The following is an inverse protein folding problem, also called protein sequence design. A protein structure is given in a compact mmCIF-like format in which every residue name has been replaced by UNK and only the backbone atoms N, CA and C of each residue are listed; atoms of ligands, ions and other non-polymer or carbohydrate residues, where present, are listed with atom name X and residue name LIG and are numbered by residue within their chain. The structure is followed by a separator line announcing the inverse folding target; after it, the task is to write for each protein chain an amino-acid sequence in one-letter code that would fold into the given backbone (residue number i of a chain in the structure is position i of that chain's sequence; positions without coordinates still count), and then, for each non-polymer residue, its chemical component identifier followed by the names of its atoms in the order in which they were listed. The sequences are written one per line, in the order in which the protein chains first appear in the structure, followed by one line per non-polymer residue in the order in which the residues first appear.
data_IF_321169478824
#
_entry.id   IF_321169478824
#
_cell.length_a   1.000
_cell.length_b   1.000
_cell.length_c   1.000
_cell.angle_alpha   90.00
_cell.angle_beta   90.00
_cell.angle_gamma   90.00
#
_symmetry.space_group_name_H-M   'P 1'
#
loop_
_entity.id
_entity.type
_entity.pdbx_description
1 polymer ?
#
# COMPACT_ATOMS: atom_id res chain seq x y z
N UNK A 1 5.51 12.43 2.46
CA UNK A 1 4.22 11.58 1.82
C UNK A 1 3.45 10.76 3.03
N UNK A 2 4.56 10.18 4.31
CA UNK A 2 3.67 9.37 5.38
C UNK A 2 2.97 10.85 6.30
N UNK A 3 3.09 11.76 6.26
CA UNK A 3 2.60 12.78 7.14
C UNK A 3 1.38 13.65 7.14
N UNK A 4 1.08 13.05 5.54
CA UNK A 4 0.13 14.24 4.67
C UNK A 4 -0.51 13.36 4.55
N UNK A 5 -0.41 11.96 4.75
CA UNK A 5 -1.55 10.83 4.04
C UNK A 5 -1.94 10.12 5.71
N UNK A 6 -1.41 9.99 6.48
CA UNK A 6 -1.96 9.54 8.07
C UNK A 6 -3.27 10.23 8.24
N UNK A 7 -3.15 11.95 8.42
CA UNK A 7 -4.48 12.15 8.62
C UNK A 7 -5.98 11.65 7.95
N UNK A 8 -5.39 11.89 6.41
CA UNK A 8 -6.50 11.50 5.38
C UNK A 8 -6.93 10.12 5.93
N UNK A 9 -6.18 9.33 6.11
CA UNK A 9 -6.66 7.99 6.63
C UNK A 9 -6.96 7.72 7.85
N UNK A 10 -7.26 8.81 8.28
CA UNK A 10 -7.12 8.72 10.24
C UNK A 10 -6.69 8.14 11.23
N UNK A 11 -5.27 7.98 10.69
CA UNK A 11 -4.25 6.99 11.53
C UNK A 11 -3.55 8.71 12.19
N UNK A 12 -3.23 8.32 13.36
CA UNK A 12 -2.34 8.85 14.05
C UNK A 12 -1.13 7.94 14.38
N UNK A 13 0.25 8.22 13.69
CA UNK A 13 1.21 8.16 14.20
C UNK A 13 2.21 8.78 14.95
N UNK A 14 2.66 8.09 16.56
CA UNK A 14 3.40 8.40 17.36
C UNK A 14 4.62 8.60 16.78
N UNK A 15 5.76 9.72 17.57
CA UNK A 15 6.98 10.12 16.40
C UNK A 15 7.92 8.70 16.86
N UNK A 16 7.64 7.73 17.83
CA UNK A 16 8.62 6.96 17.77
C UNK A 16 8.53 5.52 17.20
N UNK A 17 6.93 5.65 16.24
CA UNK A 17 6.77 4.26 15.43
C UNK A 17 7.38 4.81 13.87
N UNK A 18 7.34 6.10 13.56
CA UNK A 18 7.74 6.67 12.35
C UNK A 18 8.86 5.81 12.07
N UNK A 19 9.83 5.82 12.51
CA UNK A 19 11.17 5.06 11.89
C UNK A 19 10.38 3.58 11.17
N UNK A 20 10.26 2.94 12.27
CA UNK A 20 9.13 1.86 11.62
C UNK A 20 8.05 1.87 10.36
N UNK A 21 7.37 2.90 10.43
CA UNK A 21 6.55 2.73 9.51
C UNK A 21 7.39 3.01 8.08
N UNK A 22 8.40 4.07 7.90
CA UNK A 22 9.38 4.28 6.73
C UNK A 22 9.02 2.56 6.44
N UNK A 23 10.42 1.97 7.47
CA UNK A 23 11.17 0.77 6.96
C UNK A 23 9.75 -0.46 6.71
N UNK A 24 8.97 -0.45 7.01
CA UNK A 24 7.73 -1.21 6.36
C UNK A 24 7.44 -0.79 5.15
N UNK A 25 6.89 0.79 4.94
CA UNK A 25 6.34 0.59 3.69
C UNK A 25 7.68 0.97 2.93
N UNK A 26 8.85 1.02 2.65
CA UNK A 26 9.80 0.63 2.30
C UNK A 26 9.58 -0.86 1.53
N UNK A 27 9.78 -1.86 2.67
CA UNK A 27 9.46 -3.07 1.49
C UNK A 27 8.42 -3.31 1.27
N UNK A 28 7.37 -2.88 1.74
CA UNK A 28 6.03 -2.54 0.74
C UNK A 28 5.90 -2.53 -0.65
N UNK A 29 7.08 -1.06 -0.83
CA UNK A 29 6.89 -0.92 -2.32
C UNK A 29 7.81 -1.56 -2.89
N UNK A 30 8.80 -2.47 -2.44
CA UNK A 30 9.70 -3.31 -3.32
C UNK A 30 8.86 -4.56 -3.57
N UNK A 31 7.47 -4.83 -3.16
CA UNK A 31 6.68 -5.95 -3.56
C UNK A 31 5.60 -5.21 -4.41
N UNK A 32 5.72 -3.75 -4.46
CA UNK A 32 4.43 -3.31 -5.18
C UNK A 32 5.46 -3.28 -6.54
N UNK A 33 6.35 -3.09 -7.00
CA UNK A 33 7.42 -2.66 -7.90
C UNK A 33 7.40 -3.86 -8.35
N UNK A 34 7.58 -5.28 -7.54
CA UNK A 34 7.51 -6.24 -8.55
C UNK A 34 6.12 -7.04 -9.62
N UNK A 35 4.98 -6.14 -8.60
CA UNK A 35 3.46 -6.25 -9.39
C UNK A 35 3.53 -5.16 -10.56
N UNK A 36 4.12 -4.12 -10.79
CA UNK A 36 3.96 -3.14 -11.72
C UNK A 36 4.58 -3.88 -13.20
N UNK A 37 5.31 -4.75 -12.92
CA UNK A 37 6.28 -5.53 -14.08
C UNK A 37 4.65 -6.26 -14.70
N UNK A 38 3.92 -6.79 -13.94
CA UNK A 38 2.81 -7.72 -14.67
C UNK A 38 1.79 -6.60 -15.69
N UNK A 39 1.78 -7.11 -17.26
CA UNK A 39 0.85 -6.24 -17.69
C UNK A 39 -0.52 -6.74 -17.95
N UNK A 40 -1.46 -5.97 -17.68
CA UNK A 40 -2.94 -6.00 -17.34
C UNK A 40 -3.41 -5.90 -18.52
N UNK A 41 -3.97 -6.56 -18.96
CA UNK A 41 -4.88 -6.08 -20.66
C UNK A 41 -6.52 -5.61 -19.55
N UNK A 42 -7.16 -5.22 -20.66
CA UNK A 42 -8.50 -5.06 -20.79
C UNK A 42 -9.50 -6.58 -19.92
N UNK A 43 -8.75 -7.30 -20.60
CA UNK A 43 -9.71 -8.66 -19.83
C UNK A 43 -9.29 -9.15 -18.64
N UNK A 44 -8.49 -8.63 -18.30
CA UNK A 44 -7.78 -9.23 -16.94
C UNK A 44 -9.10 -8.78 -15.69
N UNK A 45 -9.65 -9.71 -15.11
CA UNK A 45 -10.95 -9.13 -14.31
C UNK A 45 -10.37 -9.03 -13.30
N UNK A 46 -10.37 -8.48 -11.84
CA UNK A 46 -9.76 -8.95 -10.44
C UNK A 46 -10.27 -9.98 -10.04
N UNK A 47 -9.76 -10.54 -9.06
CA UNK A 47 -10.19 -12.28 -8.48
C UNK A 47 -11.35 -12.06 -7.65
N UNK A 48 -12.02 -12.97 -8.08
CA UNK A 48 -13.47 -12.95 -7.54
C UNK A 48 -14.04 -13.05 -6.45
N UNK A 49 -14.54 -12.06 -5.93
CA UNK A 49 -15.05 -11.79 -4.56
C UNK A 49 -16.65 -12.81 -3.98
N UNK A 50 -16.49 -13.09 -3.01
CA UNK A 50 -18.48 -13.50 -2.70
C UNK A 50 -18.72 -12.22 -2.20
N UNK A 51 -20.49 -12.22 -2.69
CA UNK A 51 -20.92 -11.57 -2.06
C UNK A 51 -22.32 -12.00 -1.31
N UNK A 52 -22.44 -11.69 -0.65
CA UNK A 52 -23.53 -12.45 0.13
C UNK A 52 -25.10 -11.95 0.47
#
# INVERSE_FOLDING_TARGET
MIDALAPVLGLAIAAEFRPGVIANLQVAIRLARALDAVDLVDHDEPAPVFEA
#
